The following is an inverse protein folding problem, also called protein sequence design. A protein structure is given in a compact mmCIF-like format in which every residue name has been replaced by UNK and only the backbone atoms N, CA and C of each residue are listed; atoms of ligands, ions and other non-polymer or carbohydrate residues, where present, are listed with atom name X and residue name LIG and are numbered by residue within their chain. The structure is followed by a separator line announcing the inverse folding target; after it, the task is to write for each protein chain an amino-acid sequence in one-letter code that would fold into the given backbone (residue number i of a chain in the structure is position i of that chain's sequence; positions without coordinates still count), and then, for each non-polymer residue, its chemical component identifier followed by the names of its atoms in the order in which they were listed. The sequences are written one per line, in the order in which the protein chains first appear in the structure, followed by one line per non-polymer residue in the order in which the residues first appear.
data_IF_188595331762
#
_entry.id   IF_188595331762
#
_cell.length_a   1.000
_cell.length_b   1.000
_cell.length_c   1.000
_cell.angle_alpha   90.00
_cell.angle_beta   90.00
_cell.angle_gamma   90.00
#
_symmetry.space_group_name_H-M   'P 1'
#
loop_
_entity.id
_entity.type
_entity.pdbx_description
1 polymer ?
#
# COMPACT_ATOMS: atom_id res chain seq x y z
N UNK A 1 -11.03 19.78 14.64
CA UNK A 1 -12.21 19.50 13.87
C UNK A 1 -12.16 18.24 12.63
N UNK A 2 -12.67 16.87 13.56
CA UNK A 2 -12.30 15.76 12.34
C UNK A 2 -12.98 15.46 11.39
N UNK A 3 -12.82 15.75 9.77
CA UNK A 3 -13.63 15.32 8.73
C UNK A 3 -13.84 14.13 8.56
N UNK A 4 -15.18 13.85 8.01
CA UNK A 4 -16.34 12.78 8.02
C UNK A 4 -16.29 11.95 7.19
N UNK A 5 -16.74 11.01 7.43
CA UNK A 5 -16.65 9.65 6.11
C UNK A 5 -17.77 10.09 4.81
N UNK A 6 -17.36 9.80 3.79
CA UNK A 6 -18.13 10.20 3.17
C UNK A 6 -18.85 8.75 2.31
N UNK A 7 -20.03 8.19 3.06
CA UNK A 7 -20.13 6.80 3.00
C UNK A 7 -21.18 6.85 1.35
N UNK A 8 -21.62 7.55 1.17
CA UNK A 8 -22.58 7.69 -0.30
C UNK A 8 -21.94 8.72 -1.65
N UNK A 9 -20.62 8.27 -2.11
CA UNK A 9 -20.39 9.48 -2.75
C UNK A 9 -21.75 9.41 -3.95
N UNK A 10 -21.51 10.49 -4.40
CA UNK A 10 -23.05 11.17 -6.07
C UNK A 10 -21.86 11.09 -7.17
N UNK A 11 -20.52 10.50 -7.31
CA UNK A 11 -19.71 10.79 -8.16
C UNK A 11 -19.65 9.06 -8.78
N UNK A 12 -20.31 8.74 -9.87
CA UNK A 12 -19.85 7.19 -9.93
C UNK A 12 -18.65 6.78 -10.32
N UNK A 13 -17.66 7.14 -10.80
CA UNK A 13 -15.77 7.10 -10.88
C UNK A 13 -15.47 6.76 -9.50
N UNK A 14 -16.18 7.22 -8.17
CA UNK A 14 -15.99 7.09 -6.79
C UNK A 14 -16.84 6.02 -6.18
N UNK A 15 -17.71 5.73 -6.81
CA UNK A 15 -18.75 4.57 -6.53
C UNK A 15 -17.87 3.08 -6.91
N UNK A 16 -17.27 3.39 -8.21
CA UNK A 16 -16.58 1.88 -8.77
C UNK A 16 -15.50 1.94 -8.23
N UNK A 17 -14.58 3.17 -7.66
CA UNK A 17 -13.27 2.98 -6.66
C UNK A 17 -14.38 2.37 -4.83
N UNK A 18 -15.02 2.81 -4.99
CA UNK A 18 -15.30 2.10 -3.53
C UNK A 18 -15.89 0.43 -3.60
N UNK A 19 -16.60 0.34 -4.66
CA UNK A 19 -16.57 -1.09 -5.42
C UNK A 19 -15.08 -1.83 -5.39
N UNK A 20 -14.59 -1.54 -6.11
CA UNK A 20 -13.00 -2.36 -6.90
C UNK A 20 -12.35 -2.31 -4.93
N UNK A 21 -11.95 -1.64 -4.19
CA UNK A 21 -11.37 -1.29 -3.36
C UNK A 21 -11.81 -2.01 -1.96
N UNK A 22 -13.21 -2.37 -1.91
CA UNK A 22 -14.04 -3.46 -1.20
C UNK A 22 -13.99 -4.79 -1.72
N UNK A 23 -13.75 -4.55 -3.05
CA UNK A 23 -13.88 -6.33 -3.20
C UNK A 23 -12.16 -6.83 -3.03
N UNK A 24 -11.19 -5.82 -3.25
CA UNK A 24 -9.61 -5.96 -3.23
C UNK A 24 -8.95 -6.23 -1.58
N UNK A 25 -9.87 -5.50 -0.74
CA UNK A 25 -9.33 -5.27 0.94
C UNK A 25 -10.45 -5.47 1.61
N UNK A 26 -11.53 -5.95 1.19
CA UNK A 26 -12.77 -6.19 2.24
C UNK A 26 -13.19 -5.18 2.20
N UNK A 27 -12.99 -3.74 2.20
CA UNK A 27 -13.19 -2.63 2.77
C UNK A 27 -12.79 -1.69 2.11
N UNK A 28 -13.60 -0.67 2.09
CA UNK A 28 -13.87 0.95 1.44
C UNK A 28 -12.37 1.43 1.90
N UNK A 29 -11.29 1.81 1.25
CA UNK A 29 -10.26 2.67 2.28
C UNK A 29 -10.07 3.92 2.54
N UNK A 30 -9.70 4.04 3.56
CA UNK A 30 -9.95 5.28 4.58
C UNK A 30 -9.73 7.00 3.17
N UNK A 31 -8.71 6.93 3.18
CA UNK A 31 -8.40 8.22 2.07
C UNK A 31 -9.53 8.00 1.13
N UNK A 32 -10.25 6.92 0.30
CA UNK A 32 -11.13 7.37 -0.68
C UNK A 32 -12.45 7.85 0.29
N UNK A 33 -12.61 7.63 1.19
CA UNK A 33 -14.25 8.25 1.76
C UNK A 33 -13.76 9.65 2.54
N UNK A 34 -12.39 9.63 2.69
CA UNK A 34 -12.22 11.20 3.45
C UNK A 34 -11.54 12.30 2.35
N UNK A 35 -11.17 11.70 1.58
CA UNK A 35 -9.97 12.86 0.49
C UNK A 35 -10.89 12.84 -0.80
N UNK A 36 -10.20 11.53 -1.73
CA UNK A 36 -10.90 11.33 -2.80
C UNK A 36 -12.62 11.34 -3.38
N UNK A 37 -13.78 11.32 -2.27
CA UNK A 37 -15.13 11.89 -2.35
C UNK A 37 -15.32 13.19 -2.30
N UNK A 38 -14.39 13.54 -1.83
CA UNK A 38 -14.20 14.93 -1.89
C UNK A 38 -13.83 15.85 -3.03
N UNK A 39 -12.49 15.33 -3.63
CA UNK A 39 -11.72 15.58 -4.64
C UNK A 39 -11.64 14.49 -5.83
N UNK A 40 -12.31 14.02 -6.97
CA UNK A 40 -12.00 13.13 -7.39
C UNK A 40 -11.23 12.88 -8.21
N UNK A 41 -10.42 13.91 -8.82
CA UNK A 41 -9.56 14.65 -9.78
C UNK A 41 -8.21 14.08 -8.96
N UNK A 42 -8.05 14.21 -7.34
CA UNK A 42 -6.91 13.54 -7.06
C UNK A 42 -6.52 11.88 -6.89
N UNK A 43 -8.26 11.65 -7.25
CA UNK A 43 -7.55 9.87 -7.37
C UNK A 43 -6.93 9.68 -8.53
N UNK A 44 -7.45 10.40 -10.18
CA UNK A 44 -6.61 10.09 -10.97
C UNK A 44 -5.42 10.06 -10.94
N UNK A 45 -5.30 11.20 -10.42
CA UNK A 45 -3.89 11.38 -9.91
C UNK A 45 -2.84 10.20 -9.15
N UNK A 46 -3.60 9.92 -8.06
CA UNK A 46 -2.71 8.83 -7.32
C UNK A 46 -2.73 7.36 -8.12
N UNK A 47 -3.89 7.52 -8.95
CA UNK A 47 -3.83 6.12 -9.98
C UNK A 47 -2.74 6.01 -10.68
N UNK A 48 -2.01 7.60 -11.30
CA UNK A 48 -1.02 7.81 -12.26
C UNK A 48 0.43 7.58 -11.88
N UNK A 49 0.25 7.79 -10.33
CA UNK A 49 1.58 7.04 -9.23
C UNK A 49 0.91 5.75 -9.44
N UNK A 50 0.71 4.85 -9.04
CA UNK A 50 0.01 3.86 -8.51
C UNK A 50 0.59 2.80 -9.65
N UNK A 51 0.56 3.11 -11.04
CA UNK A 51 0.61 2.65 -12.61
C UNK A 51 2.13 3.19 -12.74
N UNK A 52 2.79 4.06 -12.30
CA UNK A 52 4.26 4.24 -12.41
C UNK A 52 4.85 3.79 -11.33
N UNK A 53 4.34 3.68 -10.07
CA UNK A 53 4.85 2.20 -9.32
C UNK A 53 5.22 0.90 -10.28
N UNK A 54 4.06 0.45 -10.87
CA UNK A 54 3.82 -0.63 -10.84
C UNK A 54 4.26 -0.98 -12.41
N UNK A 55 4.42 -0.57 -13.19
CA UNK A 55 4.68 -0.37 -14.68
C UNK A 55 5.38 0.06 -15.06
N UNK A 56 6.14 1.06 -14.92
CA UNK A 56 7.11 1.79 -15.60
C UNK A 56 8.29 1.99 -14.46
N UNK A 57 8.37 1.67 -13.80
CA UNK A 57 9.88 1.70 -13.20
C UNK A 57 10.53 0.06 -13.25
N UNK A 58 12.10 -0.17 -12.90
CA UNK A 58 13.10 -1.24 -13.59
C UNK A 58 12.84 -1.88 -11.92
N UNK A 59 12.63 -1.64 -10.79
CA UNK A 59 12.92 -2.30 -9.62
C UNK A 59 11.72 -3.45 -9.62
N UNK A 60 12.74 -4.56 -8.78
CA UNK A 60 11.56 -5.69 -8.81
C UNK A 60 10.17 -5.40 -7.78
N UNK A 61 9.44 -6.49 -8.18
CA UNK A 61 7.78 -6.20 -7.11
C UNK A 61 8.02 -5.98 -5.86
N UNK A 62 9.41 -7.00 -5.08
CA UNK A 62 9.23 -7.03 -3.85
C UNK A 62 10.37 -6.47 -3.73
N UNK A 63 11.13 -5.79 -3.91
CA UNK A 63 11.94 -4.39 -3.58
C UNK A 63 11.51 -2.77 -3.95
N UNK A 64 10.29 -3.02 -4.43
CA UNK A 64 9.37 -2.38 -4.66
C UNK A 64 8.44 -1.87 -3.17
N UNK A 65 8.32 -2.78 -2.59
CA UNK A 65 7.34 -2.99 -1.63
C UNK A 65 7.93 -3.17 -0.41
N UNK A 66 9.19 -3.19 -0.34
CA UNK A 66 10.40 -3.33 0.30
C UNK A 66 10.50 -1.69 1.16
N UNK A 67 10.94 -1.03 -0.52
CA UNK A 67 10.79 0.74 -0.25
C UNK A 67 9.89 1.05 0.40
N UNK A 68 8.35 1.06 0.21
CA UNK A 68 7.17 1.24 0.50
C UNK A 68 7.13 1.22 2.05
N UNK A 69 7.12 -0.31 2.70
CA UNK A 69 7.24 -0.80 3.98
C UNK A 69 8.13 0.60 4.48
N UNK A 70 9.86 0.51 4.42
CA UNK A 70 10.66 1.41 4.52
C UNK A 70 10.10 2.49 5.19
N UNK A 71 9.48 3.66 4.05
CA UNK A 71 9.09 4.49 4.12
C UNK A 71 7.69 4.93 4.62
N UNK A 72 6.78 3.95 5.14
CA UNK A 72 6.15 4.13 6.04
C UNK A 72 6.42 3.89 7.52
N UNK A 73 7.90 2.87 7.77
CA UNK A 73 8.22 2.71 9.12
C UNK A 73 9.25 3.96 9.20
N UNK A 74 9.89 4.42 8.28
CA UNK A 74 9.87 5.45 8.58
C UNK A 74 9.51 7.18 9.54
N UNK A 75 7.82 7.09 8.52
CA UNK A 75 7.23 8.01 8.42
C UNK A 75 6.13 7.60 9.75
N UNK A 76 6.46 6.83 10.49
CA UNK A 76 5.44 5.93 11.02
C UNK A 76 3.94 5.92 10.92
N UNK A 77 3.90 5.54 9.93
CA UNK A 77 2.61 5.47 8.54
C UNK A 77 2.21 4.15 8.68
N UNK A 78 1.29 3.65 9.90
CA UNK A 78 0.95 2.01 10.00
C UNK A 78 -0.14 1.48 8.91
N UNK A 79 -1.00 2.69 8.80
CA UNK A 79 -1.90 1.95 7.48
C UNK A 79 -1.28 1.59 5.78
N UNK A 80 0.17 2.89 5.88
CA UNK A 80 1.05 2.54 4.79
C UNK A 80 1.61 1.23 4.61
N UNK A 81 2.05 0.63 6.10
CA UNK A 81 2.51 -0.61 6.06
C UNK A 81 1.24 -1.77 6.02
N UNK A 82 0.48 -1.75 6.62
CA UNK A 82 -0.91 -2.67 6.21
C UNK A 82 -0.91 -3.03 4.53
N UNK A 83 -1.20 -1.67 3.81
CA UNK A 83 -1.33 -1.99 2.58
C UNK A 83 -0.44 -2.56 2.03
N UNK A 84 0.76 -2.27 2.20
CA UNK A 84 2.41 -2.85 1.48
C UNK A 84 2.17 -4.17 1.77
N UNK A 85 1.72 -4.62 3.11
CA UNK A 85 1.99 -6.22 3.56
C UNK A 85 0.72 -6.95 2.86
N UNK A 86 -0.25 -6.17 2.90
CA UNK A 86 -1.19 -6.70 1.97
C UNK A 86 -1.03 -7.22 0.50
N UNK A 87 -0.49 -6.25 -0.58
CA UNK A 87 0.29 -6.30 -1.60
C UNK A 87 1.16 -7.45 -1.50
N UNK A 88 2.07 -7.47 -0.37
CA UNK A 88 3.16 -8.39 -0.41
C UNK A 88 2.47 -9.92 -0.28
N UNK A 89 1.02 -9.71 0.46
CA UNK A 89 0.72 -11.32 0.63
C UNK A 89 -0.44 -11.78 -0.70
N UNK A 90 -0.82 -10.86 -1.39
CA UNK A 90 -1.36 -10.92 -2.41
C UNK A 90 -0.60 -11.31 -3.65
N UNK A 91 0.89 -10.87 -4.22
CA UNK A 91 1.82 -10.92 -5.04
C UNK A 91 2.49 -12.56 -4.31
N UNK A 92 2.05 -13.18 -3.37
CA UNK A 92 2.67 -14.50 -2.53
C UNK A 92 4.21 -14.03 -2.47
N UNK A 93 4.75 -12.69 -2.28
CA UNK A 93 6.35 -12.21 -2.26
C UNK A 93 6.59 -12.51 -0.94
N UNK A 94 5.76 -12.99 0.57
CA UNK A 94 6.52 -14.05 1.93
C UNK A 94 6.14 -12.32 2.82
N UNK A 95 5.84 -12.26 4.11
CA UNK A 95 5.96 -11.35 4.73
C UNK A 95 7.11 -11.27 6.10
N UNK A 96 7.98 -12.02 5.69
CA UNK A 96 9.10 -12.03 6.90
C UNK A 96 10.28 -11.24 6.53
N UNK A 97 10.75 -10.18 5.80
CA UNK A 97 11.34 -9.58 5.14
C UNK A 97 10.11 -7.61 5.56
N UNK A 98 9.50 -7.90 5.19
CA UNK A 98 8.27 -6.80 5.84
C UNK A 98 7.78 -6.77 7.12
N UNK A 99 7.78 -7.90 7.94
CA UNK A 99 7.65 -7.60 9.13
C UNK A 99 9.08 -7.38 9.67
N UNK A 100 10.10 -8.16 9.28
CA UNK A 100 11.34 -7.46 10.38
C UNK A 100 11.68 -5.83 9.77
N UNK A 101 11.50 -5.29 9.20
CA UNK A 101 11.69 -4.00 8.59
C UNK A 101 10.67 -3.09 9.78
N UNK A 102 9.47 -3.33 9.37
CA UNK A 102 8.40 -2.86 10.48
C UNK A 102 8.75 -2.99 12.20
N UNK A 103 9.16 -3.89 12.86
CA UNK A 103 9.56 -4.14 13.56
C UNK A 103 11.29 -3.57 14.23
N UNK A 104 11.98 -2.89 12.96
CA UNK A 104 13.05 -2.72 13.00
C UNK A 104 13.96 -3.65 13.79
N UNK A 105 13.81 -4.77 13.79
CA UNK A 105 14.95 -6.12 14.16
C UNK A 105 15.98 -6.28 12.80
N UNK A 106 17.29 -5.45 13.24
CA UNK A 106 18.41 -5.80 12.49
C UNK A 106 18.50 -6.98 12.60
N UNK A 107 18.47 -7.72 13.40
CA UNK A 107 19.01 -9.48 14.04
C UNK A 107 18.51 -10.50 12.46
N UNK A 108 17.12 -9.95 12.73
CA UNK A 108 15.97 -10.78 11.55
C UNK A 108 16.48 -10.41 10.05
N UNK A 109 16.80 -8.78 9.83
CA UNK A 109 16.89 -8.49 8.63
C UNK A 109 18.18 -9.29 7.75
N UNK A 110 19.24 -9.52 8.63
CA UNK A 110 20.98 -10.25 7.98
C UNK A 110 20.27 -11.53 7.86
N UNK A 111 19.27 -11.87 8.92
CA UNK A 111 19.53 -13.58 8.30
C UNK A 111 17.97 -13.92 7.22
N UNK A 112 17.46 -12.86 6.67
CA UNK A 112 16.87 -12.96 5.39
C UNK A 112 17.58 -12.50 4.01
N UNK A 113 18.41 -11.50 4.24
CA UNK A 113 19.22 -11.59 3.88
C UNK A 113 19.98 -12.16 2.76
N UNK A 114 20.89 -13.11 4.04
CA UNK A 114 21.17 -14.72 4.03
C UNK A 114 20.68 -15.40 3.06
N UNK A 115 19.20 -15.91 3.43
CA UNK A 115 18.45 -16.60 2.91
C UNK A 115 18.15 -16.55 1.21
N UNK A 116 18.59 -15.26 0.59
CA UNK A 116 18.28 -15.20 -0.67
C UNK A 116 19.35 -15.14 -1.35
N UNK A 117 20.85 -15.44 -1.23
CA UNK A 117 21.72 -15.18 -1.41
C UNK A 117 22.42 -16.77 -1.07
N UNK A 118 21.97 -17.72 -1.66
CA UNK A 118 22.26 -18.78 -1.73
C UNK A 118 22.94 -19.48 -3.20
N UNK A 119 23.84 -19.30 -3.24
CA UNK A 119 24.98 -19.76 -4.46
C UNK A 119 24.61 -21.40 -3.93
#
# INVERSE_FOLDING_TARGET
MRLQSIENPKNLFIKIAYWFTKRQYGKVMSPLKVIYARKPELLSFAMKIAKFEEKQNSLSPELRLLIKVATATQNSCTFCQDIALAQAVKGKIGKEKFVALIEKDETKMQISMKKSVRF
#
